data_IF_135202882815
#
_entry.id   IF_135202882815
#
_cell.length_a   1.000
_cell.length_b   1.000
_cell.length_c   1.000
_cell.angle_alpha   90.00
_cell.angle_beta   90.00
_cell.angle_gamma   90.00
#
_symmetry.space_group_name_H-M   'P 1'
#
loop_
_entity.id
_entity.type
_entity.pdbx_description
1 polymer ?
#
# COMPACT_ATOMS: atom_id res chain seq x y z
N UNK A 1 -3.45 19.18 0.08
CA UNK A 1 -3.34 17.68 -0.16
C UNK A 1 -4.53 16.64 -0.04
N UNK A 2 -4.33 16.31 -1.13
CA UNK A 2 -5.89 15.51 -1.70
C UNK A 2 -6.17 14.26 -1.28
N UNK A 3 -4.61 13.43 -1.39
CA UNK A 3 -4.92 12.27 -1.23
C UNK A 3 -3.88 11.82 0.12
N UNK A 4 -3.83 10.54 1.03
CA UNK A 4 -2.88 10.24 1.00
C UNK A 4 -2.51 8.69 0.45
N UNK A 5 -1.48 8.30 0.36
CA UNK A 5 -0.97 7.36 0.36
C UNK A 5 -0.23 6.36 1.00
N UNK A 6 -0.22 5.64 1.98
CA UNK A 6 0.66 4.47 2.65
C UNK A 6 1.28 3.33 1.95
N UNK A 7 2.38 3.12 2.09
CA UNK A 7 2.60 1.95 1.47
C UNK A 7 3.12 1.10 3.24
N UNK A 8 2.46 0.15 3.27
CA UNK A 8 2.48 -0.54 4.78
C UNK A 8 3.91 -1.92 4.88
N UNK A 9 4.66 -2.11 5.62
CA UNK A 9 6.09 -2.56 6.07
C UNK A 9 6.29 -2.09 6.96
N UNK A 10 7.27 -3.19 7.44
CA UNK A 10 8.86 -2.97 8.67
C UNK A 10 9.58 -2.43 8.01
N UNK A 11 10.50 -1.33 9.07
CA UNK A 11 11.44 -0.62 8.70
C UNK A 11 12.62 -1.48 8.61
N UNK A 12 13.75 -1.28 8.04
CA UNK A 12 14.92 -1.59 8.32
C UNK A 12 15.80 -3.14 7.14
N UNK A 13 16.68 -2.98 6.54
CA UNK A 13 17.39 -3.78 5.56
C UNK A 13 16.87 -5.18 5.62
N UNK A 14 16.81 -6.08 6.62
CA UNK A 14 16.25 -7.26 6.34
C UNK A 14 14.60 -7.62 5.66
N UNK A 15 14.01 -6.46 6.16
CA UNK A 15 12.41 -6.70 5.29
C UNK A 15 12.71 -5.71 4.30
N UNK A 16 13.40 -5.60 3.26
CA UNK A 16 12.89 -4.60 2.02
C UNK A 16 12.66 -5.52 1.22
N UNK A 17 13.06 -6.54 1.04
CA UNK A 17 12.72 -7.41 0.00
C UNK A 17 11.54 -8.79 0.33
N UNK A 18 10.95 -8.39 1.59
CA UNK A 18 9.92 -9.69 1.73
C UNK A 18 8.80 -9.07 1.20
N UNK A 19 7.27 -10.43 1.54
CA UNK A 19 6.35 -10.25 0.87
C UNK A 19 5.37 -9.15 1.56
N UNK A 20 5.38 -8.81 2.67
CA UNK A 20 5.03 -7.76 3.95
C UNK A 20 5.53 -6.54 3.45
N UNK A 21 6.34 -6.03 2.86
CA UNK A 21 6.83 -4.67 2.31
C UNK A 21 6.65 -4.67 0.92
N UNK A 22 6.21 -5.21 0.37
CA UNK A 22 5.32 -4.99 -1.18
C UNK A 22 4.51 -3.67 -1.17
N UNK A 23 4.23 -3.51 0.03
CA UNK A 23 3.28 -1.69 0.03
C UNK A 23 4.39 -0.74 -0.26
N UNK A 24 5.70 -0.90 0.47
CA UNK A 24 7.10 0.28 0.47
C UNK A 24 8.10 -0.38 -0.82
N UNK A 25 7.63 -1.04 -1.59
CA UNK A 25 8.47 -1.64 -2.99
C UNK A 25 7.31 -0.62 -4.35
N UNK A 26 6.06 -0.63 -3.97
CA UNK A 26 5.27 0.02 -4.63
C UNK A 26 5.22 1.14 -4.62
N UNK A 27 4.80 2.02 -3.32
CA UNK A 27 5.68 3.74 -3.10
C UNK A 27 6.99 3.70 -3.55
N UNK A 28 8.10 2.93 -3.42
CA UNK A 28 8.87 3.84 -3.95
C UNK A 28 9.27 4.02 -5.64
N UNK A 29 8.73 2.37 -5.92
CA UNK A 29 8.45 2.46 -7.62
C UNK A 29 7.79 3.78 -8.07
N UNK A 30 6.66 4.09 -7.78
CA UNK A 30 5.83 5.42 -7.72
C UNK A 30 6.38 6.98 -7.46
N UNK A 31 6.94 6.68 -6.42
CA UNK A 31 8.00 8.29 -5.89
C UNK A 31 8.66 8.24 -7.13
N UNK A 32 9.93 6.98 -7.28
CA UNK A 32 10.73 6.97 -8.67
C UNK A 32 10.46 7.56 -10.02
N UNK A 33 8.81 6.52 -10.34
CA UNK A 33 8.13 7.37 -11.59
C UNK A 33 8.49 8.59 -11.65
N UNK A 34 7.98 9.59 -10.44
CA UNK A 34 7.24 10.76 -10.53
C UNK A 34 8.58 11.30 -9.95
N UNK A 35 9.74 11.04 -9.86
CA UNK A 35 11.35 11.32 -9.66
C UNK A 35 11.64 12.32 -8.20
N UNK A 36 10.89 11.45 -7.94
CA UNK A 36 11.03 11.95 -6.28
C UNK A 36 11.93 11.12 -4.93
N UNK A 37 12.29 11.40 -4.14
CA UNK A 37 12.92 10.85 -3.00
C UNK A 37 12.33 10.87 -1.83
N UNK A 38 12.37 9.84 -0.91
CA UNK A 38 11.73 10.01 0.24
C UNK A 38 12.91 10.93 1.28
N UNK A 39 12.29 11.50 2.18
CA UNK A 39 12.80 12.29 3.08
C UNK A 39 12.02 11.65 4.57
N UNK A 40 12.77 12.09 5.71
CA UNK A 40 12.18 11.99 7.23
C UNK A 40 11.06 12.66 7.14
N UNK A 41 9.56 12.62 7.65
CA UNK A 41 8.27 13.26 8.17
C UNK A 41 8.55 13.73 9.45
N UNK A 42 7.58 14.22 9.49
CA UNK A 42 7.54 14.85 10.93
C UNK A 42 6.95 14.38 11.95
N UNK A 43 7.40 13.15 12.01
CA UNK A 43 7.21 11.05 12.77
C UNK A 43 7.67 10.10 13.03
N UNK A 44 7.16 8.94 12.38
CA UNK A 44 7.16 8.02 12.86
C UNK A 44 6.96 7.23 11.27
N UNK A 45 7.62 8.37 10.15
CA UNK A 45 7.37 7.64 8.53
C UNK A 45 8.61 8.86 8.17
N UNK A 46 8.60 7.85 6.67
CA UNK A 46 9.13 8.60 5.44
C UNK A 46 8.32 8.92 5.12
N UNK A 47 8.28 10.46 4.06
CA UNK A 47 7.33 11.18 3.28
C UNK A 47 8.05 11.87 1.84
N UNK A 48 7.00 11.95 0.74
CA UNK A 48 7.57 12.50 -0.25
C UNK A 48 5.89 12.94 -1.00
N UNK A 49 5.85 13.86 -1.66
CA UNK A 49 4.62 14.76 -2.41
C UNK A 49 5.05 14.50 -3.82
N UNK A 50 4.04 14.24 -4.93
CA UNK A 50 3.64 13.64 -6.03
C UNK A 50 2.92 14.87 -6.74
N UNK A 51 2.36 15.00 -8.32
CA UNK A 51 1.42 15.13 -8.26
C UNK A 51 0.66 14.83 -9.27
N UNK A 52 -0.67 14.15 -9.28
CA UNK A 52 -1.14 13.05 -10.29
C UNK A 52 -2.17 13.97 -10.79
N UNK A 53 -1.98 14.41 -11.71
CA UNK A 53 -3.16 15.30 -12.72
C UNK A 53 -3.19 16.80 -12.07
N UNK A 54 -4.18 17.08 -11.23
CA UNK A 54 -3.97 18.45 -10.78
C UNK A 54 -4.49 17.86 -8.91
N UNK A 55 -3.97 16.49 -8.43
CA UNK A 55 -4.34 16.41 -7.06
C UNK A 55 -3.25 16.92 -6.46
N UNK A 56 -2.75 16.97 -5.50
CA UNK A 56 -1.25 16.39 -4.74
C UNK A 56 -1.34 15.28 -3.66
N UNK A 57 -0.47 14.99 -3.76
CA UNK A 57 -0.94 13.09 -3.36
C UNK A 57 0.79 12.98 -2.35
N UNK A 58 0.56 12.57 -1.34
CA UNK A 58 1.51 12.57 -0.49
C UNK A 58 1.63 10.74 -0.28
N UNK A 59 3.03 10.30 -0.76
CA UNK A 59 3.54 9.05 -0.08
C UNK A 59 4.12 9.17 1.08
N UNK A 60 3.86 7.87 1.59
CA UNK A 60 4.15 7.74 3.32
C UNK A 60 4.72 6.16 3.34
N UNK A 61 6.04 6.48 3.63
CA UNK A 61 6.22 4.69 4.15
C UNK A 61 6.54 4.98 5.78
N UNK A 62 5.46 4.44 7.18
CA UNK A 62 5.58 4.61 8.22
C UNK A 62 6.25 3.73 8.74
N UNK A 63 7.63 4.12 9.47
CA UNK A 63 8.50 3.44 9.88
C UNK A 63 8.23 3.11 11.20
N UNK A 64 7.13 3.26 11.50
CA UNK A 64 6.55 2.12 12.90
C UNK A 64 6.38 0.68 12.39
N UNK A 65 6.91 -0.01 13.58
CA UNK A 65 5.84 -1.89 13.12
C UNK A 65 4.61 -1.79 12.18
N UNK A 66 4.43 -3.02 11.43
CA UNK A 66 3.67 -2.94 11.02
C UNK A 66 2.16 -2.72 12.01
N UNK A 67 2.00 -3.58 12.71
CA UNK A 67 1.22 -3.23 13.93
C UNK A 67 0.66 -1.94 14.27
N UNK A 68 1.42 -0.91 14.29
CA UNK A 68 1.39 0.65 14.78
C UNK A 68 1.44 1.72 13.22
N UNK A 69 1.28 0.76 12.22
CA UNK A 69 0.98 1.43 10.59
C UNK A 69 0.17 2.84 11.15
N UNK A 70 -1.18 2.70 11.90
CA UNK A 70 -2.27 3.52 12.07
C UNK A 70 -2.34 4.93 12.73
N UNK A 71 -0.98 4.53 13.52
CA UNK A 71 -0.75 5.91 14.29
C UNK A 71 -0.21 7.23 13.34
N UNK A 72 0.75 6.88 12.65
CA UNK A 72 1.68 7.94 11.68
C UNK A 72 0.46 7.95 10.31
N UNK A 73 -0.38 7.17 9.74
CA UNK A 73 -1.52 7.79 9.13
C UNK A 73 -2.87 8.41 9.85
N UNK A 74 -3.01 8.53 11.08
CA UNK A 74 -3.71 9.24 11.96
C UNK A 74 -3.59 10.79 12.72
N UNK A 75 -2.10 10.47 12.56
CA UNK A 75 -1.20 12.21 12.57
C UNK A 75 -1.00 13.19 11.56
N UNK A 76 -1.30 12.13 10.14
CA UNK A 76 -1.09 12.65 9.17
C UNK A 76 -2.41 13.67 8.58
N UNK A 77 -3.32 12.56 9.05
CA UNK A 77 -4.63 13.12 8.12
C UNK A 77 -4.80 14.00 9.06
N UNK A 78 -4.59 14.45 10.32
CA UNK A 78 -5.14 15.50 11.54
C UNK A 78 -4.14 16.49 11.00
N UNK A 79 -3.42 16.62 10.62
CA UNK A 79 -2.21 17.63 10.33
C UNK A 79 -2.52 18.40 9.11
N UNK A 80 -3.38 17.48 8.11
CA UNK A 80 -3.41 17.68 6.76
C UNK A 80 -4.80 18.40 6.31
N UNK A 81 -5.60 17.90 7.65
CA UNK A 81 -7.86 17.68 7.56
C UNK A 81 -8.09 16.68 6.80
N UNK A 82 -7.38 15.97 6.26
CA UNK A 82 -7.69 15.18 5.39
C UNK A 82 -8.93 13.54 5.64
N UNK A 83 -9.66 13.79 4.81
CA UNK A 83 -11.21 12.64 5.86
C UNK A 83 -10.52 11.30 5.14
N UNK A 84 -10.65 10.20 5.94
CA UNK A 84 -9.95 8.65 5.32
C UNK A 84 -10.59 8.32 4.15
N UNK A 85 -11.53 8.70 3.68
CA UNK A 85 -11.73 8.57 2.46
C UNK A 85 -10.88 8.70 1.03
N UNK A 86 -10.02 9.77 1.94
CA UNK A 86 -9.18 9.93 0.63
C UNK A 86 -7.82 9.38 1.13
N UNK A 87 -7.46 8.38 2.07
CA UNK A 87 -6.37 7.30 2.53
C UNK A 87 -6.57 5.94 1.47
N UNK A 88 -4.81 5.52 0.99
CA UNK A 88 -5.24 4.80 0.27
C UNK A 88 -3.86 3.74 1.07
N UNK A 89 -4.19 2.42 1.61
CA UNK A 89 -3.18 1.31 2.05
C UNK A 89 -3.20 0.67 0.78
N UNK A 90 -1.59 0.52 0.92
CA UNK A 90 -1.60 -0.70 0.15
C UNK A 90 -0.35 -1.65 0.96
N UNK A 91 -1.06 -3.23 0.57
CA UNK A 91 -0.42 -4.20 1.67
C UNK A 91 -0.56 -4.95 0.79
N UNK A 92 -0.11 -6.57 1.44
CA UNK A 92 -0.12 -7.85 0.89
C UNK A 92 -1.29 -8.19 1.05
N UNK A 93 -1.87 -9.60 -0.19
CA UNK A 93 -2.33 -10.30 0.58
C UNK A 93 -2.24 -11.90 -0.23
N UNK A 94 -2.10 -12.44 0.44
CA UNK A 94 -1.83 -14.13 0.57
C UNK A 94 -2.88 -15.22 -0.11
N UNK A 95 -4.36 -14.69 -0.10
CA UNK A 95 -5.33 -14.92 -0.46
C UNK A 95 -5.22 -14.51 -2.58
N UNK A 96 -4.95 -13.84 -2.54
CA UNK A 96 -4.48 -13.56 -3.85
C UNK A 96 -2.97 -14.00 -4.81
N UNK A 97 -2.75 -14.84 -5.83
CA UNK A 97 -1.48 -15.32 -6.82
C UNK A 97 -0.98 -13.71 -6.65
N UNK A 98 0.70 -13.87 -6.80
CA UNK A 98 1.72 -12.32 -6.95
C UNK A 98 0.86 -12.54 -8.81
N UNK A 99 1.19 -10.89 -9.29
CA UNK A 99 1.12 -10.57 -10.44
C UNK A 99 -0.47 -9.83 -10.06
N UNK A 100 -1.41 -10.37 -9.24
CA UNK A 100 -2.94 -9.30 -8.33
C UNK A 100 -2.65 -8.07 -8.13
N UNK A 101 -3.16 -7.52 -8.44
CA UNK A 101 -3.72 -6.37 -7.77
C UNK A 101 -5.33 -6.09 -7.68
N UNK A 102 -5.32 -5.30 -6.65
CA UNK A 102 -6.83 -5.26 -6.29
C UNK A 102 -7.15 -3.77 -5.33
N UNK A 103 -8.08 -3.30 -5.67
CA UNK A 103 -8.87 -2.00 -5.15
C UNK A 103 -10.06 -2.37 -4.25
N UNK A 104 -10.06 -1.62 -2.84
CA UNK A 104 -11.45 -1.97 -2.57
C UNK A 104 -11.85 -0.60 -1.27
N UNK A 105 -12.76 -0.04 -0.91
CA UNK A 105 -13.02 0.12 -0.02
C UNK A 105 -13.31 -0.31 1.16
N UNK A 106 -13.75 -0.26 2.58
CA UNK A 106 -14.06 -0.60 3.49
C UNK A 106 -13.86 -2.27 3.82
N UNK A 107 -14.16 -2.86 4.95
CA UNK A 107 -14.20 -4.32 5.04
C UNK A 107 -13.05 -4.67 6.14
N UNK A 108 -13.35 -5.72 6.91
CA UNK A 108 -12.78 -6.42 7.99
C UNK A 108 -10.82 -5.99 7.39
N UNK A 109 -10.29 -6.26 8.76
CA UNK A 109 -8.43 -6.19 8.44
C UNK A 109 -8.64 -7.80 7.87
N UNK A 110 -9.14 -8.61 7.82
CA UNK A 110 -8.01 -10.25 6.94
C UNK A 110 -7.30 -10.87 7.89
N UNK A 111 -7.20 -9.88 8.72
CA UNK A 111 -5.85 -10.67 9.97
C UNK A 111 -4.64 -10.24 9.23
N UNK A 112 -4.87 -8.66 8.39
CA UNK A 112 -3.55 -8.21 8.69
C UNK A 112 -3.45 -6.65 9.44
N UNK A 113 -1.93 -6.46 10.25
CA UNK A 113 -2.11 -6.27 11.47
C UNK A 113 -2.10 -4.69 11.23
N UNK A 114 -1.32 -4.62 10.11
CA UNK A 114 -1.24 -2.72 8.98
C UNK A 114 -2.68 -2.39 9.37
N UNK A 115 -3.41 -3.30 8.72
CA UNK A 115 -4.95 -2.96 8.29
C UNK A 115 -5.97 -2.79 9.40
N UNK A 116 -5.52 -3.33 10.80
CA UNK A 116 -5.87 -3.58 11.95
C UNK A 116 -5.96 -2.42 12.88
N UNK A 117 -4.61 -1.75 12.45
CA UNK A 117 -3.78 -0.31 13.53
C UNK A 117 -4.66 0.56 12.72
N UNK A 118 -4.23 0.76 11.57
CA UNK A 118 -5.67 1.74 10.77
C UNK A 118 -7.20 2.08 11.20
N UNK A 119 -7.44 0.78 10.99
CA UNK A 119 -9.12 0.94 11.89
C UNK A 119 -9.20 1.26 13.05
N UNK A 120 -8.29 0.78 13.86
CA UNK A 120 -8.35 1.41 15.31
C UNK A 120 -8.17 2.67 15.43
N UNK A 121 -6.71 2.96 14.65
CA UNK A 121 -6.21 4.23 14.67
C UNK A 121 -7.53 5.48 13.96
N UNK A 122 -8.05 5.20 13.20
CA UNK A 122 -8.73 5.94 12.50
C UNK A 122 -10.49 6.01 13.00
N UNK A 123 -10.91 5.09 13.74
CA UNK A 123 -12.18 4.79 13.79
C UNK A 123 -12.87 4.51 13.42
N UNK A 124 -13.07 3.70 11.80
CA UNK A 124 -13.33 3.81 11.03
C UNK A 124 -12.62 2.51 9.75
N UNK A 125 -13.42 2.31 9.02
CA UNK A 125 -13.09 1.12 7.48
C UNK A 125 -12.76 1.89 6.75
N UNK A 126 -13.77 3.26 6.33
CA UNK A 126 -13.89 3.89 5.39
C UNK A 126 -12.49 4.22 4.49
N UNK A 127 -11.68 3.50 4.43
CA UNK A 127 -10.40 3.94 3.49
C UNK A 127 -10.22 2.79 2.28
N UNK A 128 -9.33 3.51 1.44
CA UNK A 128 -9.61 2.68 0.30
C UNK A 128 -7.92 1.75 1.00
N UNK A 129 -8.45 0.30 0.09
CA UNK A 129 -7.05 -0.39 0.17
C UNK A 129 -6.59 -1.42 -1.40
N UNK A 130 -5.32 -1.31 -1.79
CA UNK A 130 -4.84 -1.84 -2.64
C UNK A 130 -4.52 -2.91 -2.52
N UNK A 131 -4.75 -3.80 -2.48
CA UNK A 131 -4.06 -5.39 -2.23
C UNK A 131 -3.18 -5.96 -3.33
N UNK A 132 -1.87 -6.15 -2.77
CA UNK A 132 -1.09 -7.19 -3.62
C UNK A 132 -0.98 -8.41 -3.30
N UNK A 133 -1.39 -8.91 -4.66
CA UNK A 133 -1.18 -10.44 -4.09
C UNK A 133 0.10 -11.28 -3.94
N UNK A 134 0.26 -11.85 -2.89
CA UNK A 134 1.99 -12.58 -2.71
C UNK A 134 2.43 -14.33 -2.63
N UNK A 135 0.58 -14.59 -3.20
CA UNK A 135 0.39 -16.01 -3.20
C UNK A 135 0.29 -16.76 -1.87
N UNK A 136 -0.14 -17.70 -1.92
CA UNK A 136 -0.46 -19.03 -0.41
C UNK A 136 0.06 -20.28 -0.34
N UNK A 137 1.36 -20.03 -0.43
CA UNK A 137 2.73 -21.11 -0.52
C UNK A 137 3.20 -21.64 1.01
N UNK A 138 2.20 -21.64 1.89
CA UNK A 138 2.89 -22.07 3.52
C UNK A 138 1.86 -23.12 4.11
N UNK A 139 2.50 -23.79 5.15
CA UNK A 139 1.26 -25.07 5.49
C UNK A 139 0.78 -24.47 7.06
N UNK A 140 -0.84 -24.67 7.62
CA UNK A 140 -1.35 -23.90 8.33
C UNK A 140 -0.32 -24.22 9.38
N UNK A 141 -0.46 -22.52 9.77
CA UNK A 141 0.16 -21.94 11.24
C UNK A 141 1.56 -20.96 10.51
N UNK A 142 2.20 -21.76 9.13
CA UNK A 142 3.43 -20.76 8.49
C UNK A 142 3.22 -19.24 7.88
N UNK A 143 2.36 -18.71 8.40
CA UNK A 143 1.56 -16.76 7.45
C UNK A 143 2.45 -16.20 8.04
N UNK A 144 2.77 -16.03 9.04
CA UNK A 144 3.93 -15.18 9.38
C UNK A 144 5.27 -15.31 8.66
N UNK A 145 5.85 -16.40 8.57
CA UNK A 145 7.08 -16.61 8.49
C UNK A 145 7.31 -16.52 7.03
N UNK A 146 6.22 -16.68 6.21
CA UNK A 146 5.96 -16.69 4.67
C UNK A 146 5.52 -15.23 4.39
N UNK A 147 5.08 -14.09 4.77
CA UNK A 147 4.78 -13.25 4.64
C UNK A 147 6.64 -12.21 5.20
N UNK A 148 7.01 -12.43 6.54
CA UNK A 148 8.22 -12.02 6.56
C UNK A 148 9.59 -12.68 5.34
N UNK A 149 8.88 -13.32 4.57
CA UNK A 149 10.17 -13.61 3.54
C UNK A 149 10.37 -13.64 2.08
N UNK A 150 11.28 -13.18 1.49
CA UNK A 150 11.48 -12.79 0.09
C UNK A 150 10.71 -13.53 -0.97
N UNK A 151 10.13 -13.26 -1.99
CA UNK A 151 10.01 -13.66 -3.06
C UNK A 151 10.95 -14.27 -3.76
N UNK A 152 10.45 -15.14 -3.81
CA UNK A 152 11.81 -15.81 -4.61
C UNK A 152 12.15 -16.25 -6.03
N UNK A 153 13.03 -16.11 -6.71
CA UNK A 153 13.70 -15.41 -7.93
C UNK A 153 12.76 -16.24 -9.00
N UNK A 154 12.18 -16.94 -9.20
CA UNK A 154 11.16 -17.02 -10.37
C UNK A 154 9.67 -16.31 -10.34
N UNK A 155 9.63 -15.70 -9.01
CA UNK A 155 8.21 -14.72 -9.05
C UNK A 155 8.79 -13.30 -9.64
N UNK A 156 9.74 -12.54 -9.40
CA UNK A 156 10.82 -11.45 -9.71
C UNK A 156 9.70 -10.43 -11.32
N UNK A 157 9.77 -11.81 -11.99
CA UNK A 157 8.79 -11.35 -13.31
C UNK A 157 7.36 -10.44 -12.85
N UNK A 158 6.37 -11.61 -12.09
CA UNK A 158 4.68 -11.32 -11.69
C UNK A 158 4.91 -10.05 -10.56
N UNK A 159 5.95 -9.80 -9.94
CA UNK A 159 6.70 -8.99 -8.93
C UNK A 159 6.53 -7.53 -9.51
N UNK A 160 7.73 -7.61 -10.98
CA UNK A 160 8.00 -6.54 -11.40
C UNK A 160 6.77 -6.29 -12.45
N UNK A 161 5.72 -7.21 -12.64
CA UNK A 161 5.15 -6.61 -13.12
C UNK A 161 3.72 -6.43 -12.30
N UNK A 162 3.24 -7.01 -11.04
CA UNK A 162 2.50 -6.41 -10.19
C UNK A 162 2.66 -4.36 -9.62
N UNK A 163 4.17 -4.47 -9.29
CA UNK A 163 4.14 -3.35 -9.09
C UNK A 163 4.31 -2.42 -9.69
N UNK A 164 4.55 -2.36 -11.20
CA UNK A 164 4.18 -1.32 -12.34
C UNK A 164 2.10 -1.11 -12.45
N UNK A 165 1.55 -1.90 -12.30
CA UNK A 165 0.36 -2.02 -12.93
C UNK A 165 -0.15 -1.84 -11.26
N UNK A 166 0.49 -1.68 -10.05
CA UNK A 166 -0.11 -1.16 -8.70
C UNK A 166 0.12 0.15 -9.01
N UNK A 167 1.43 0.62 -9.68
CA UNK A 167 1.56 2.46 -9.77
C UNK A 167 0.83 3.08 -10.92
N UNK A 168 0.58 2.21 -12.08
CA UNK A 168 -0.49 2.64 -12.71
C UNK A 168 -2.07 2.71 -12.17
N UNK A 169 -2.43 1.72 -11.59
CA UNK A 169 -3.83 1.78 -11.02
C UNK A 169 -3.90 2.64 -9.70
N UNK A 170 -2.89 3.41 -9.25
CA UNK A 170 -3.14 4.49 -8.11
C UNK A 170 -2.94 5.52 -9.05
N UNK A 171 -2.39 5.97 -10.13
CA UNK A 171 -2.60 6.59 -11.58
C UNK A 171 -3.69 7.17 -11.77
N UNK A 172 -4.56 6.12 -12.23
CA UNK A 172 -5.54 5.79 -12.72
C UNK A 172 -6.46 6.10 -11.42
N UNK A 173 -6.56 5.82 -10.33
CA UNK A 173 -7.54 5.92 -9.60
C UNK A 173 -7.76 7.09 -8.90
N UNK A 174 -6.88 7.65 -8.92
CA UNK A 174 -6.88 9.02 -8.24
C UNK A 174 -6.85 10.26 -9.38
N UNK A 175 -6.69 9.92 -10.84
CA UNK A 175 -7.16 10.62 -11.84
C UNK A 175 -8.36 10.57 -12.56
N UNK A 176 -9.05 9.47 -12.69
CA UNK A 176 -10.09 8.64 -13.27
C UNK A 176 -11.45 8.66 -12.49
N UNK A 177 -10.72 8.45 -11.08
CA UNK A 177 -12.05 8.27 -9.98
C UNK A 177 -12.30 6.41 -9.53
N UNK A 178 -12.92 6.66 -8.77
CA UNK A 178 -13.27 5.37 -7.68
C UNK A 178 -13.30 4.34 -8.94
N UNK A 179 -14.87 4.75 -9.04
CA UNK A 179 -15.93 3.72 -9.73
C UNK A 179 -15.36 3.23 -11.30
N UNK A 180 -14.88 4.06 -12.07
CA UNK A 180 -14.06 4.01 -13.08
C UNK A 180 -12.83 2.84 -12.68
N UNK A 181 -11.62 3.16 -12.46
CA UNK A 181 -10.99 2.55 -11.74
C UNK A 181 -10.74 1.50 -11.13
N UNK A 182 -11.72 0.73 -10.27
CA UNK A 182 -12.24 -0.34 -9.18
C UNK A 182 -12.13 -1.39 -10.56
N UNK A 183 -13.43 -0.88 -11.72
CA UNK A 183 -13.47 -2.09 -12.93
C UNK A 183 -12.45 -2.58 -13.39
N UNK A 184 -11.73 -1.61 -13.99
CA UNK A 184 -10.86 -1.80 -14.30
C UNK A 184 -9.81 -2.77 -13.80
N UNK A 185 -9.43 -1.87 -12.38
CA UNK A 185 -8.03 -2.75 -11.86
C UNK A 185 -8.10 -4.09 -11.21
N UNK A 186 -10.00 -4.24 -11.18
CA UNK A 186 -9.94 -5.86 -10.38
C UNK A 186 -10.30 -7.09 -11.25
N UNK A 187 -10.49 -5.97 -12.71
CA UNK A 187 -10.64 -6.85 -13.61
C UNK A 187 -9.12 -7.24 -14.26
N UNK A 188 -8.44 -6.74 -14.31
CA UNK A 188 -6.75 -6.48 -14.70
C UNK A 188 -6.93 -6.30 -16.00
N UNK A 189 -7.57 -5.06 -16.50
CA UNK A 189 -8.09 -4.84 -17.72
C UNK A 189 -6.42 -3.75 -17.34
N UNK A 190 -5.53 -3.38 -18.67
CA UNK A 190 -5.05 -2.02 -19.28
C UNK A 190 -5.55 -0.88 -19.18
N UNK A 191 -4.80 -0.05 -18.17
CA UNK A 191 -5.32 0.84 -17.40
C UNK A 191 -5.56 2.31 -18.65
#
# INVERSE_FOLDING_TARGET
MDWLIAGLGNPGLKYERTRHNIGWMVIDSLAQKHNKTFKPGKGMWLETEIKIRRESVMLIKPTTFMNASGEAIKKLINIHKLPAERVIAIVDEYNFPVGKVHIKSGGSDGGHNGITSIIESLGTMDFWRMRCGIGKNFPPGGMVDYVLSNFAAYENEELSSMITRACESLEFFISAGAARAMQKINAGLEL
#
